data_IF_420507906231
#
_entry.id   IF_420507906231
#
_cell.length_a   1.000
_cell.length_b   1.000
_cell.length_c   1.000
_cell.angle_alpha   90.00
_cell.angle_beta   90.00
_cell.angle_gamma   90.00
#
_symmetry.space_group_name_H-M   'P 1'
#
loop_
_entity.id
_entity.type
_entity.pdbx_description
1 polymer ?
#
# COMPACT_ATOMS: atom_id res chain seq x y z
N UNK A 1 9.48 24.68 -6.05
CA UNK A 1 8.17 23.87 -6.22
C UNK A 1 7.49 24.66 -4.78
N UNK A 2 8.00 25.02 -3.87
CA UNK A 2 7.20 25.18 -2.76
C UNK A 2 6.99 26.89 -2.57
N UNK A 3 7.80 27.79 -3.17
CA UNK A 3 7.60 29.09 -2.91
C UNK A 3 6.67 29.29 -4.09
N UNK A 4 5.70 28.81 -4.93
CA UNK A 4 4.99 29.13 -5.77
C UNK A 4 3.65 27.97 -5.17
N UNK A 5 3.39 27.53 -3.95
CA UNK A 5 2.65 27.04 -3.41
C UNK A 5 1.93 28.41 -2.77
N UNK A 6 2.49 29.19 -1.79
CA UNK A 6 2.26 30.47 -1.30
C UNK A 6 1.75 31.57 -2.43
N UNK A 7 2.01 31.48 -3.60
CA UNK A 7 1.23 31.85 -4.59
C UNK A 7 0.37 31.92 -5.11
N UNK A 8 0.02 30.32 -4.80
CA UNK A 8 -1.23 29.88 -5.49
C UNK A 8 -2.21 29.76 -4.64
N UNK A 9 -1.69 29.76 -3.72
CA UNK A 9 -2.41 29.52 -2.36
C UNK A 9 -2.36 30.96 -0.93
N UNK A 10 -1.95 31.98 -0.79
CA UNK A 10 -1.73 32.95 -0.32
C UNK A 10 -2.42 32.43 1.19
N UNK A 11 -3.50 31.84 1.97
CA UNK A 11 -3.79 31.11 2.91
C UNK A 11 -3.04 30.16 3.57
N UNK A 12 -1.92 29.95 3.41
CA UNK A 12 -1.27 28.78 3.19
C UNK A 12 -0.29 29.50 4.74
N UNK A 13 -0.44 29.02 5.98
CA UNK A 13 0.74 30.00 7.04
C UNK A 13 2.09 28.42 6.80
N UNK A 14 2.24 27.60 6.52
CA UNK A 14 3.52 26.70 6.37
C UNK A 14 3.70 25.76 5.23
N UNK A 15 4.97 26.08 4.58
CA UNK A 15 5.16 24.76 4.13
C UNK A 15 6.64 24.44 4.09
N UNK A 16 6.16 22.82 4.13
CA UNK A 16 7.25 21.94 4.42
C UNK A 16 7.75 20.46 4.06
N UNK A 17 9.03 20.30 3.64
CA UNK A 17 8.80 18.71 3.07
C UNK A 17 8.78 17.98 4.15
N UNK A 18 8.98 16.21 3.41
CA UNK A 18 8.96 15.41 4.20
C UNK A 18 10.33 14.92 4.82
N UNK A 19 11.33 15.53 5.14
CA UNK A 19 12.25 15.47 5.11
C UNK A 19 13.02 16.22 6.79
N UNK A 20 12.20 17.39 7.19
CA UNK A 20 12.07 18.08 8.34
C UNK A 20 10.49 18.39 9.09
N UNK A 21 9.95 16.97 9.56
CA UNK A 21 8.04 17.25 9.89
C UNK A 21 8.46 17.64 11.47
N UNK A 22 10.03 17.12 12.10
CA UNK A 22 10.46 17.90 13.48
C UNK A 22 10.17 19.12 13.64
N UNK A 23 10.48 20.18 12.58
CA UNK A 23 10.41 21.54 12.41
C UNK A 23 8.99 22.42 12.67
N UNK A 24 8.03 21.55 12.38
CA UNK A 24 6.58 22.53 11.95
C UNK A 24 6.09 23.17 13.14
N UNK A 25 6.34 23.18 14.78
CA UNK A 25 5.92 23.77 15.17
C UNK A 25 6.79 24.91 15.50
N UNK A 26 8.12 25.22 15.62
CA UNK A 26 8.56 26.52 15.03
C UNK A 26 8.25 27.00 13.65
N UNK A 27 7.89 26.43 12.46
CA UNK A 27 8.04 27.26 11.57
C UNK A 27 6.16 28.23 11.67
N UNK A 28 5.11 26.92 12.04
CA UNK A 28 4.30 27.67 12.64
C UNK A 28 3.98 28.87 13.65
N UNK A 29 5.15 28.66 14.93
CA UNK A 29 5.52 29.87 15.33
C UNK A 29 6.13 31.11 14.79
N UNK A 30 7.19 30.62 14.02
CA UNK A 30 7.67 31.87 12.84
C UNK A 30 6.35 32.37 12.38
N UNK A 31 5.72 31.97 11.64
CA UNK A 31 4.50 31.94 10.28
C UNK A 31 3.90 33.16 11.60
N UNK A 32 3.41 32.59 12.38
CA UNK A 32 2.37 33.78 13.79
C UNK A 32 3.54 35.10 13.64
N UNK A 33 4.37 34.63 13.96
CA UNK A 33 5.34 36.10 14.42
C UNK A 33 5.55 36.82 13.48
N UNK A 34 6.21 36.89 12.33
CA UNK A 34 6.16 37.65 11.04
C UNK A 34 4.85 38.11 10.34
N UNK A 35 3.61 37.60 10.50
CA UNK A 35 2.55 37.29 9.83
C UNK A 35 2.73 36.81 8.56
N UNK A 36 3.33 35.91 8.03
CA UNK A 36 4.19 35.73 6.48
C UNK A 36 4.50 33.87 6.69
N UNK A 37 4.32 33.35 5.74
CA UNK A 37 4.45 32.37 5.33
C UNK A 37 5.46 31.80 5.35
N UNK A 38 6.17 30.56 6.46
CA UNK A 38 7.07 29.90 6.59
C UNK A 38 7.47 29.19 5.77
N UNK A 39 8.38 29.10 4.83
CA UNK A 39 9.10 28.13 3.53
C UNK A 39 10.10 27.23 3.83
N UNK A 40 10.20 25.66 4.17
CA UNK A 40 11.65 25.38 4.57
C UNK A 40 11.46 23.99 3.83
N UNK A 41 11.51 24.15 3.00
CA UNK A 41 12.05 22.64 2.19
C UNK A 41 13.94 22.10 2.33
N UNK A 42 13.32 21.08 3.30
CA UNK A 42 14.89 20.25 3.65
C UNK A 42 14.93 19.19 2.43
N UNK A 43 16.13 19.04 1.46
CA UNK A 43 16.69 17.87 0.33
C UNK A 43 17.32 16.38 1.21
N UNK A 44 17.37 16.87 2.41
CA UNK A 44 17.42 15.07 2.72
C UNK A 44 17.03 14.95 4.36
N UNK A 45 16.78 13.70 4.68
CA UNK A 45 16.20 13.27 5.95
C UNK A 45 17.21 13.66 7.00
N UNK A 46 16.56 14.64 7.82
CA UNK A 46 17.81 14.47 9.23
C UNK A 46 17.06 13.96 10.13
N UNK A 47 16.03 13.93 10.45
CA UNK A 47 15.12 13.02 11.64
C UNK A 47 14.05 12.00 11.16
N UNK A 48 14.22 10.64 11.30
CA UNK A 48 13.47 9.67 11.26
C UNK A 48 12.20 9.93 11.44
N UNK A 49 11.01 10.13 11.41
CA UNK A 49 9.85 10.43 11.13
C UNK A 49 8.88 9.47 12.49
N UNK A 50 9.70 8.31 12.43
CA UNK A 50 9.69 7.48 13.88
C UNK A 50 9.74 7.62 15.26
N UNK A 51 10.69 9.09 15.16
CA UNK A 51 11.37 9.15 16.37
C UNK A 51 10.67 10.59 16.88
N UNK A 52 9.80 11.12 16.10
CA UNK A 52 8.70 12.04 16.59
C UNK A 52 7.86 11.40 17.54
N UNK A 53 6.49 11.79 18.58
CA UNK A 53 5.87 11.48 19.07
C UNK A 53 4.42 11.32 17.83
N UNK A 54 4.07 9.80 18.41
CA UNK A 54 3.19 9.77 17.38
C UNK A 54 1.60 9.39 18.19
N UNK A 55 0.57 10.11 17.69
CA UNK A 55 -0.61 9.59 17.97
C UNK A 55 -1.01 8.24 17.01
N UNK A 56 -1.19 7.16 17.63
CA UNK A 56 -2.52 6.17 16.42
C UNK A 56 -3.85 6.16 16.24
N UNK A 57 -3.79 6.49 15.37
CA UNK A 57 -5.79 6.20 14.60
C UNK A 57 -6.20 4.68 15.31
N UNK A 58 -5.44 3.85 15.19
CA UNK A 58 -5.85 2.66 15.61
C UNK A 58 -4.91 2.40 17.50
N UNK A 59 -6.01 1.33 18.34
CA UNK A 59 -5.13 1.15 19.21
C UNK A 59 -4.86 -0.37 18.87
N UNK A 60 -5.26 -1.42 18.05
CA UNK A 60 -4.72 -2.67 17.75
C UNK A 60 -3.95 -3.41 16.44
N UNK A 61 -3.70 -1.89 15.57
CA UNK A 61 -2.84 -1.89 14.67
C UNK A 61 -2.34 -0.66 14.67
N UNK A 62 -0.74 -1.49 14.19
CA UNK A 62 0.39 -0.53 14.12
C UNK A 62 0.74 -0.81 12.87
N UNK A 63 1.79 0.56 12.53
CA UNK A 63 2.25 1.21 10.95
C UNK A 63 4.25 1.37 11.93
N UNK A 64 4.62 0.28 11.15
CA UNK A 64 6.26 0.80 11.78
C UNK A 64 7.00 0.79 10.26
N UNK A 65 7.50 1.74 10.10
CA UNK A 65 8.52 2.37 8.89
C UNK A 65 10.00 1.78 9.30
N UNK A 66 10.54 0.82 8.88
CA UNK A 66 11.73 -0.17 8.76
C UNK A 66 12.93 0.59 8.01
N UNK A 67 12.16 1.32 7.09
CA UNK A 67 13.13 2.61 5.87
C UNK A 67 12.45 3.19 5.21
N UNK A 68 13.46 4.45 4.90
CA UNK A 68 12.83 5.24 3.82
C UNK A 68 13.78 5.31 2.75
N UNK A 69 12.97 5.99 1.71
CA UNK A 69 13.81 5.97 0.44
C UNK A 69 14.10 5.07 -0.61
N UNK A 70 14.97 4.74 -1.45
CA UNK A 70 14.30 3.93 -2.56
C UNK A 70 15.60 3.76 -3.44
N UNK A 71 16.81 2.62 -4.02
CA UNK A 71 17.62 2.48 -4.74
C UNK A 71 17.25 2.29 -6.08
N UNK A 72 16.12 2.48 -6.44
CA UNK A 72 15.43 1.72 -7.73
C UNK A 72 15.84 3.03 -8.44
N UNK A 73 16.03 2.79 -9.97
CA UNK A 73 15.91 3.62 -10.91
C UNK A 73 14.69 3.67 -11.51
N UNK A 74 13.84 2.99 -11.67
CA UNK A 74 12.53 2.95 -12.66
C UNK A 74 12.25 4.32 -13.31
N UNK A 75 12.16 4.26 -14.49
CA UNK A 75 11.83 5.41 -15.64
C UNK A 75 10.77 6.27 -14.83
N UNK A 76 9.57 5.53 -14.61
CA UNK A 76 8.10 6.57 -14.03
C UNK A 76 7.95 6.86 -12.60
N UNK A 77 9.35 6.72 -11.73
CA UNK A 77 9.27 6.55 -10.32
C UNK A 77 9.50 8.07 -9.79
N UNK A 78 9.69 9.01 -9.54
CA UNK A 78 9.98 10.35 -8.70
C UNK A 78 10.21 10.02 -7.44
N UNK A 79 10.00 8.97 -6.63
CA UNK A 79 10.26 8.27 -5.21
C UNK A 79 12.09 8.49 -5.16
N UNK A 80 12.95 8.55 -5.93
CA UNK A 80 14.37 8.23 -5.35
C UNK A 80 14.84 9.80 -5.48
N UNK A 81 14.41 10.81 -6.62
CA UNK A 81 14.52 12.57 -6.16
C UNK A 81 13.98 12.74 -5.17
N UNK A 82 12.73 12.59 -4.43
CA UNK A 82 12.06 12.83 -3.19
C UNK A 82 12.33 12.64 -2.31
N UNK A 83 12.57 10.80 -2.05
CA UNK A 83 13.15 10.84 -0.87
C UNK A 83 14.22 9.95 -0.79
N UNK A 84 14.98 10.65 -1.06
CA UNK A 84 16.88 10.22 -1.53
C UNK A 84 16.57 8.67 -2.09
N UNK A 85 18.37 8.67 -1.44
CA UNK A 85 18.78 7.10 -1.11
C UNK A 85 18.15 6.18 -0.19
N UNK A 86 18.01 5.16 0.21
CA UNK A 86 17.53 3.89 0.46
C UNK A 86 18.30 4.16 1.88
N UNK A 87 17.68 4.44 3.26
CA UNK A 87 17.80 4.78 4.22
C UNK A 87 17.14 3.39 5.83
N UNK A 88 17.69 2.17 5.76
CA UNK A 88 17.46 0.99 6.80
C UNK A 88 18.19 2.03 8.23
N UNK A 89 16.59 1.66 9.00
CA UNK A 89 16.60 1.81 10.88
C UNK A 89 17.50 0.28 11.53
N UNK A 90 17.72 0.34 12.21
CA UNK A 90 18.55 -0.86 12.82
C UNK A 90 17.52 -1.96 13.41
N UNK A 91 17.70 -3.08 13.14
CA UNK A 91 16.43 -4.14 13.78
C UNK A 91 16.03 -3.96 15.18
N UNK A 92 17.27 -3.71 16.02
CA UNK A 92 16.86 -3.58 17.20
C UNK A 92 15.87 -2.15 17.29
N UNK A 93 16.51 -1.28 16.90
CA UNK A 93 15.27 0.47 16.76
C UNK A 93 13.94 -0.26 16.41
N UNK A 94 13.50 -0.83 15.32
CA UNK A 94 12.51 -1.10 15.05
C UNK A 94 11.59 -2.44 16.10
N UNK A 95 12.67 -3.66 16.43
CA UNK A 95 11.79 -4.75 17.00
C UNK A 95 11.45 -3.78 18.63
N UNK A 96 12.45 -2.07 19.35
CA UNK A 96 11.79 -1.98 20.08
C UNK A 96 10.97 -0.98 20.02
N UNK A 97 10.26 -0.89 18.86
CA UNK A 97 8.82 0.03 18.47
C UNK A 97 7.96 -1.03 18.72
N UNK A 98 8.34 -2.26 18.19
CA UNK A 98 7.55 -3.18 17.97
C UNK A 98 6.50 -3.69 19.16
N UNK A 99 7.73 -4.10 20.43
CA UNK A 99 7.50 -4.35 21.54
C UNK A 99 7.15 -2.64 22.26
N UNK A 100 6.72 -1.85 22.00
CA UNK A 100 5.98 -0.70 22.77
C UNK A 100 4.54 -0.56 22.34
N UNK A 101 4.56 -1.42 20.92
CA UNK A 101 3.21 -0.92 20.54
C UNK A 101 2.89 -2.16 20.90
N UNK A 102 3.37 -3.35 20.63
CA UNK A 102 2.50 -4.73 21.53
C UNK A 102 1.96 -4.26 22.73
N UNK A 103 2.83 -3.63 23.64
CA UNK A 103 2.32 -3.31 25.23
C UNK A 103 1.21 -2.43 25.55
N UNK A 104 1.26 -1.46 24.81
CA UNK A 104 -0.07 -0.86 24.07
C UNK A 104 -1.25 -1.36 23.84
N UNK A 105 -1.28 -2.32 23.22
CA UNK A 105 -2.27 -3.08 23.08
C UNK A 105 -2.69 -3.51 21.36
N UNK A 106 -1.45 -3.05 20.74
CA UNK A 106 -1.50 -3.41 19.26
C UNK A 106 -1.21 -5.18 18.83
N UNK A 107 -2.48 -5.79 18.38
CA UNK A 107 -2.27 -7.34 17.65
C UNK A 107 -1.82 -7.56 16.25
N UNK A 108 -1.62 -6.35 15.50
CA UNK A 108 -0.97 -6.24 14.34
C UNK A 108 -0.08 -5.36 13.86
N UNK A 109 0.81 -5.30 13.39
CA UNK A 109 2.19 -5.08 12.88
C UNK A 109 1.98 -4.81 11.23
N UNK A 110 2.13 -4.00 10.56
CA UNK A 110 2.29 -3.55 9.49
C UNK A 110 3.88 -2.70 9.08
N UNK A 111 4.89 -3.40 8.90
CA UNK A 111 6.32 -2.75 8.22
C UNK A 111 6.29 -2.17 6.78
N UNK A 112 6.87 -1.13 7.28
CA UNK A 112 6.43 -0.72 6.28
C UNK A 112 8.07 0.29 5.39
N UNK A 113 8.32 0.85 4.37
CA UNK A 113 9.20 0.88 3.54
C UNK A 113 8.64 1.05 1.75
N UNK A 114 9.67 1.90 0.99
CA UNK A 114 9.63 1.96 0.10
C UNK A 114 9.65 0.93 -1.16
N UNK A 115 10.82 0.05 -0.23
CA UNK A 115 11.17 -0.88 -0.85
C UNK A 115 11.41 -2.24 0.39
N UNK A 116 10.57 -2.61 0.79
CA UNK A 116 10.94 -3.48 2.36
C UNK A 116 11.45 -4.81 1.87
N UNK A 117 11.46 -5.18 1.26
CA UNK A 117 12.62 -6.53 1.47
C UNK A 117 13.91 -6.03 0.41
N UNK A 118 13.88 -5.06 0.41
CA UNK A 118 15.77 -4.36 0.19
C UNK A 118 16.09 -4.17 1.51
N UNK A 119 15.88 -4.13 2.87
CA UNK A 119 16.04 -3.47 4.06
C UNK A 119 17.34 -4.59 4.81
N UNK A 120 18.01 -3.63 5.27
CA UNK A 120 19.31 -4.38 5.47
C UNK A 120 20.85 -4.01 4.14
N UNK A 121 20.57 -3.55 2.94
CA UNK A 121 21.24 -3.56 1.83
C UNK A 121 22.14 -2.23 2.61
N UNK A 122 21.84 -1.49 3.35
CA UNK A 122 22.23 -0.15 4.14
C UNK A 122 23.11 -0.65 4.92
N UNK A 123 23.24 -1.77 5.51
CA UNK A 123 24.00 -2.06 6.51
C UNK A 123 24.89 -3.43 6.65
N UNK A 124 24.43 -4.24 5.13
CA UNK A 124 25.37 -5.43 4.70
C UNK A 124 24.77 -6.28 4.81
N UNK A 125 23.16 -6.28 5.27
CA UNK A 125 22.88 -7.95 5.56
C UNK A 125 21.66 -8.02 4.51
N UNK A 126 21.92 -8.74 3.37
CA UNK A 126 21.00 -8.84 2.80
C UNK A 126 19.76 -10.52 3.28
N UNK A 127 20.13 -10.82 4.04
CA UNK A 127 18.71 -11.70 5.16
C UNK A 127 18.38 -10.93 5.99
N UNK A 128 18.23 -9.51 6.29
CA UNK A 128 18.04 -8.83 7.19
C UNK A 128 16.47 -8.93 7.38
N UNK A 129 15.41 -9.09 5.54
CA UNK A 129 14.31 -8.74 6.04
C UNK A 129 13.51 -9.93 6.62
N UNK A 130 14.10 -11.13 5.95
CA UNK A 130 13.56 -12.46 6.73
C UNK A 130 14.03 -12.65 7.99
N UNK A 131 15.17 -12.00 8.42
CA UNK A 131 15.45 -12.41 10.08
C UNK A 131 13.87 -11.00 10.96
N UNK A 132 13.73 -10.28 10.21
CA UNK A 132 13.10 -9.15 10.98
C UNK A 132 11.69 -9.10 11.06
N UNK A 133 11.27 -10.41 10.07
CA UNK A 133 9.68 -10.89 9.61
C UNK A 133 9.90 -11.78 10.66
N UNK A 134 10.54 -12.90 10.88
CA UNK A 134 10.82 -13.91 12.30
C UNK A 134 10.74 -13.28 13.61
N UNK A 135 11.75 -12.46 14.02
CA UNK A 135 11.53 -11.67 14.98
C UNK A 135 10.55 -10.93 15.45
N UNK A 136 9.91 -10.21 14.34
CA UNK A 136 8.69 -9.21 14.54
C UNK A 136 7.46 -10.54 15.20
N UNK A 137 7.54 -11.50 14.33
CA UNK A 137 6.32 -12.26 15.01
C UNK A 137 6.72 -13.39 15.73
N UNK A 138 7.88 -12.65 16.52
CA UNK A 138 8.06 -13.59 17.69
C UNK A 138 8.00 -12.68 19.25
N UNK A 139 7.53 -11.43 18.99
CA UNK A 139 6.91 -10.27 19.94
C UNK A 139 5.62 -10.36 20.75
N UNK A 140 6.23 -10.74 21.57
CA UNK A 140 4.92 -11.47 22.59
C UNK A 140 3.95 -10.03 22.24
N UNK A 141 2.07 -10.73 22.10
CA UNK A 141 1.27 -9.92 22.13
C UNK A 141 0.62 -9.53 20.47
N UNK A 142 1.71 -9.43 19.40
CA UNK A 142 1.73 -9.87 18.19
C UNK A 142 1.37 -10.93 17.52
N UNK A 143 -0.07 -10.88 16.90
CA UNK A 143 -0.56 -11.81 16.35
C UNK A 143 -0.41 -11.93 15.16
N UNK A 144 0.03 -10.74 14.22
CA UNK A 144 -0.54 -10.32 12.81
C UNK A 144 0.57 -9.46 12.24
N UNK A 145 2.23 -9.93 11.37
CA UNK A 145 2.84 -9.07 10.65
C UNK A 145 2.22 -9.29 9.55
N UNK A 146 2.18 -7.60 8.24
CA UNK A 146 2.47 -7.70 7.13
C UNK A 146 3.22 -6.64 7.22
N UNK A 147 3.54 -6.59 5.56
CA UNK A 147 4.36 -5.89 5.00
C UNK A 147 3.82 -5.17 3.85
N UNK A 148 4.25 -4.12 3.16
CA UNK A 148 3.98 -3.66 1.40
C UNK A 148 5.14 -3.38 1.31
N UNK A 149 4.76 -2.75 -0.22
CA UNK A 149 5.86 -2.38 -1.04
C UNK A 149 7.08 -3.82 -1.15
N UNK A 150 7.00 -4.41 -1.37
CA UNK A 150 7.68 -5.33 -1.72
C UNK A 150 8.23 -4.91 -3.16
N UNK A 151 9.82 -5.30 -3.68
CA UNK A 151 10.24 -5.24 -5.00
C UNK A 151 10.39 -6.61 -5.84
N UNK A 152 9.87 -7.22 -6.58
CA UNK A 152 9.98 -8.40 -6.81
C UNK A 152 11.21 -8.91 -7.35
N UNK A 153 12.18 -8.48 -7.49
CA UNK A 153 13.85 -8.32 -7.87
C UNK A 153 14.44 -8.39 -6.47
N UNK A 154 14.09 -8.42 -5.18
CA UNK A 154 14.36 -8.77 -3.85
C UNK A 154 13.54 -9.50 -3.24
N UNK A 155 12.99 -10.35 -3.97
CA UNK A 155 11.84 -11.58 -3.00
C UNK A 155 12.56 -12.75 -3.36
N UNK A 156 13.61 -13.25 -2.42
CA UNK A 156 14.49 -14.55 -2.31
C UNK A 156 13.48 -15.31 -1.44
N UNK A 157 14.42 -16.52 -1.38
CA UNK A 157 13.49 -17.53 -0.91
C UNK A 157 13.35 -18.17 0.63
N UNK A 158 14.51 -17.11 1.27
CA UNK A 158 14.73 -17.03 2.29
C UNK A 158 13.40 -16.10 3.11
N UNK A 159 12.64 -14.76 2.12
CA UNK A 159 11.42 -14.36 2.89
C UNK A 159 10.50 -14.90 2.18
N UNK A 160 10.22 -16.00 0.89
CA UNK A 160 9.04 -16.94 1.36
C UNK A 160 9.31 -17.93 2.59
N UNK A 161 10.33 -18.30 2.95
CA UNK A 161 10.40 -19.40 4.03
C UNK A 161 10.27 -18.79 5.09
N UNK A 162 10.56 -17.34 5.38
CA UNK A 162 9.86 -16.55 6.92
C UNK A 162 8.58 -16.26 6.78
N UNK A 163 8.02 -16.06 5.72
CA UNK A 163 6.74 -16.32 5.65
C UNK A 163 5.84 -17.45 5.79
N UNK A 164 6.18 -18.68 5.24
CA UNK A 164 5.41 -19.76 5.23
C UNK A 164 5.49 -20.28 6.82
N UNK A 165 7.11 -20.04 7.32
CA UNK A 165 7.16 -20.56 8.80
C UNK A 165 7.06 -19.90 9.97
N UNK A 166 6.43 -18.48 9.89
CA UNK A 166 6.37 -17.95 11.01
C UNK A 166 4.54 -17.14 11.00
N UNK A 167 4.34 -18.05 11.39
CA UNK A 167 2.20 -18.34 11.76
C UNK A 167 2.18 -16.58 11.69
N UNK A 168 2.18 -15.58 12.75
CA UNK A 168 2.32 -14.27 12.79
C UNK A 168 2.26 -13.56 11.79
N UNK A 169 2.98 -13.67 10.75
CA UNK A 169 3.20 -13.47 9.16
C UNK A 169 2.20 -13.77 8.26
N UNK A 170 1.25 -13.14 8.08
CA UNK A 170 0.07 -12.95 7.14
C UNK A 170 0.56 -13.78 6.01
N UNK A 171 -0.41 -14.49 5.06
CA UNK A 171 -0.41 -14.76 4.05
C UNK A 171 -0.66 -13.69 2.68
N UNK A 172 -0.56 -12.87 3.00
CA UNK A 172 -1.21 -11.52 1.82
C UNK A 172 0.39 -10.91 1.59
N UNK A 173 0.19 -10.70 0.04
CA UNK A 173 1.49 -10.04 -0.83
C UNK A 173 1.13 -9.30 -2.06
N UNK A 174 1.68 -8.12 -1.43
CA UNK A 174 1.13 -7.41 -2.91
C UNK A 174 2.85 -7.00 -3.27
N UNK A 175 2.67 -7.51 -4.55
CA UNK A 175 3.57 -8.00 -5.55
C UNK A 175 3.83 -6.82 -6.69
N UNK A 176 4.03 -5.63 -6.93
CA UNK A 176 3.97 -4.81 -8.06
C UNK A 176 4.26 -5.20 -9.05
N UNK A 177 3.88 -5.56 -10.24
CA UNK A 177 3.80 -6.47 -11.69
C UNK A 177 4.42 -5.27 -12.79
N UNK A 178 3.71 -3.92 -11.99
CA UNK A 178 3.80 -2.80 -13.24
C UNK A 178 3.36 -3.35 -14.77
N UNK A 179 4.08 -4.16 -15.42
CA UNK A 179 3.34 -4.92 -16.47
C UNK A 179 3.77 -6.28 -17.21
N UNK A 180 2.90 -7.11 -17.34
CA UNK A 180 2.98 -8.03 -18.32
C UNK A 180 3.93 -8.69 -19.54
N UNK A 181 4.32 -7.26 -20.51
CA UNK A 181 5.42 -7.11 -21.36
C UNK A 181 6.78 -6.97 -21.15
N UNK A 182 7.53 -7.66 -21.10
CA UNK A 182 9.32 -7.85 -21.04
C UNK A 182 9.71 -6.43 -21.52
N UNK A 183 9.19 -5.94 -22.65
CA UNK A 183 9.62 -5.18 -23.73
C UNK A 183 9.57 -3.53 -22.58
N UNK A 184 8.58 -3.35 -21.92
CA UNK A 184 7.93 -2.41 -21.22
C UNK A 184 8.70 -2.07 -19.62
N UNK A 185 8.87 -3.73 -19.55
CA UNK A 185 9.37 -3.64 -17.69
C UNK A 185 10.93 -3.31 -18.31
N UNK A 186 11.43 -3.61 -19.44
CA UNK A 186 12.94 -2.93 -19.61
C UNK A 186 12.68 -1.63 -19.92
N UNK A 187 11.87 -0.96 -20.28
CA UNK A 187 11.59 0.19 -20.58
C UNK A 187 11.37 1.15 -19.31
N UNK A 188 10.95 0.56 -18.23
CA UNK A 188 10.59 1.24 -17.27
C UNK A 188 11.60 0.88 -15.85
N UNK A 189 12.59 -0.22 -16.47
CA UNK A 189 14.01 -0.08 -15.85
C UNK A 189 13.69 -0.97 -14.75
N UNK A 190 12.85 -2.47 -14.82
CA UNK A 190 12.44 -3.19 -13.93
C UNK A 190 13.64 -4.20 -14.34
N UNK A 191 14.30 -4.57 -12.87
CA UNK A 191 15.48 -5.50 -12.61
C UNK A 191 14.86 -7.02 -13.29
N UNK A 192 13.67 -7.43 -13.02
CA UNK A 192 12.93 -8.55 -13.41
C UNK A 192 12.15 -8.84 -14.47
N UNK A 193 11.83 -9.91 -15.13
CA UNK A 193 10.97 -10.05 -16.06
C UNK A 193 9.80 -11.57 -16.07
N UNK A 194 8.97 -11.00 -16.74
CA UNK A 194 7.71 -12.02 -16.44
C UNK A 194 7.38 -13.65 -15.97
N UNK A 195 8.86 -14.43 -16.59
CA UNK A 195 9.10 -15.32 -16.39
C UNK A 195 10.14 -15.82 -14.65
N UNK A 196 10.23 -14.74 -14.05
CA UNK A 196 10.92 -14.26 -12.92
C UNK A 196 9.88 -14.37 -12.03
N UNK A 197 8.96 -13.05 -12.05
CA UNK A 197 7.82 -12.73 -11.69
C UNK A 197 6.91 -14.31 -11.54
N UNK A 198 6.80 -14.76 -12.58
CA UNK A 198 5.63 -16.05 -12.26
C UNK A 198 6.11 -16.74 -11.28
N UNK A 199 7.42 -17.37 -11.83
CA UNK A 199 8.19 -18.15 -10.71
C UNK A 199 8.29 -17.77 -9.51
N UNK A 200 8.15 -16.40 -9.05
CA UNK A 200 8.09 -16.02 -7.50
C UNK A 200 6.39 -16.63 -7.07
N UNK A 201 5.56 -16.51 -7.59
CA UNK A 201 4.51 -16.79 -7.66
C UNK A 201 4.14 -18.36 -7.10
N UNK A 202 4.58 -19.35 -8.33
CA UNK A 202 4.77 -20.41 -8.17
C UNK A 202 5.36 -20.95 -6.98
N UNK A 203 6.19 -20.58 -6.58
CA UNK A 203 6.91 -20.39 -5.22
C UNK A 203 6.38 -20.28 -4.31
N UNK A 204 5.72 -19.34 -3.93
CA UNK A 204 4.69 -18.69 -3.03
C UNK A 204 3.41 -19.56 -2.75
N UNK A 205 2.95 -19.83 -4.29
CA UNK A 205 2.15 -20.45 -3.59
C UNK A 205 2.07 -21.93 -3.65
N UNK A 206 3.27 -22.55 -3.71
CA UNK A 206 3.91 -23.77 -3.23
C UNK A 206 3.90 -24.22 -1.84
N UNK A 207 3.99 -23.32 -0.77
CA UNK A 207 4.24 -23.49 0.58
C UNK A 207 3.19 -22.73 0.85
N UNK A 208 2.21 -21.66 0.21
CA UNK A 208 1.09 -20.91 0.80
C UNK A 208 0.23 -20.51 0.08
N UNK A 209 -0.49 -22.03 -0.28
CA UNK A 209 -1.56 -22.12 -1.24
C UNK A 209 -2.94 -21.17 -1.23
N UNK A 210 -3.16 -20.45 0.15
CA UNK A 210 -4.14 -19.72 0.30
C UNK A 210 -3.70 -18.42 0.27
N UNK A 211 -2.37 -18.14 -0.06
CA UNK A 211 -2.00 -16.37 -0.22
C UNK A 211 -2.56 -15.96 -1.26
N UNK A 212 -3.27 -14.59 -0.60
CA UNK A 212 -3.73 -13.50 -1.38
C UNK A 212 -2.36 -12.57 -2.10
N UNK A 213 -2.19 -13.48 -3.26
CA UNK A 213 -1.28 -11.98 -3.95
C UNK A 213 -2.22 -10.81 -4.91
N UNK A 214 -1.71 -10.04 -4.81
CA UNK A 214 -2.40 -8.30 -4.95
C UNK A 214 -0.87 -8.03 -5.68
N UNK A 215 -1.59 -6.80 -6.77
CA UNK A 215 -0.52 -6.15 -7.45
C UNK A 215 -0.82 -4.70 -8.17
N UNK A 216 0.25 -4.01 -8.72
CA UNK A 216 -0.06 -2.61 -9.03
C UNK A 216 0.09 -2.95 -10.58
N UNK A 217 -0.70 -2.50 -11.83
CA UNK A 217 -0.08 -2.48 -13.05
C UNK A 217 -0.47 -1.31 -13.73
N UNK A 218 0.51 -0.56 -14.40
CA UNK A 218 0.57 1.02 -15.27
C UNK A 218 -0.07 0.53 -16.81
N UNK A 219 -1.38 1.22 -17.17
CA UNK A 219 -1.11 0.67 -18.50
C UNK A 219 -1.05 2.42 -19.26
N UNK A 220 -0.42 2.22 -20.46
CA UNK A 220 0.09 2.99 -21.22
C UNK A 220 1.23 3.69 -21.10
N UNK A 221 2.00 2.76 -20.70
CA UNK A 221 3.21 3.75 -20.40
C UNK A 221 3.73 4.05 -22.05
N UNK A 222 4.71 5.04 -21.96
CA UNK A 222 5.51 5.18 -23.04
C UNK A 222 5.77 4.55 -24.10
N UNK A 223 5.26 4.08 -25.58
CA UNK A 223 5.79 3.19 -26.27
C UNK A 223 4.99 1.71 -26.34
N UNK A 224 4.13 1.38 -25.22
CA UNK A 224 3.40 0.17 -25.15
C UNK A 224 2.86 0.29 -26.11
N UNK A 225 2.96 -1.00 -26.54
CA UNK A 225 2.29 -1.24 -28.31
C UNK A 225 1.10 -2.58 -27.63
N UNK A 226 -0.26 -3.06 -28.82
CA UNK A 226 -1.46 -3.80 -28.27
C UNK A 226 -0.84 -5.05 -28.14
N UNK A 227 0.30 -5.77 -28.77
CA UNK A 227 0.91 -6.77 -28.57
C UNK A 227 1.56 -7.02 -26.92
N UNK A 228 2.01 -5.54 -26.10
CA UNK A 228 2.82 -5.55 -24.68
C UNK A 228 1.41 -5.51 -23.98
N UNK A 229 0.00 -4.74 -24.14
CA UNK A 229 -0.96 -4.71 -23.60
C UNK A 229 -1.55 -6.19 -23.62
N UNK A 230 -1.61 -6.76 -24.57
CA UNK A 230 -2.03 -8.29 -24.42
C UNK A 230 -1.07 -9.62 -23.33
N UNK A 231 0.23 -9.20 -23.70
CA UNK A 231 1.17 -9.63 -22.81
C UNK A 231 0.88 -9.53 -21.60
N UNK A 232 0.62 -8.49 -21.18
CA UNK A 232 0.12 -7.85 -19.67
C UNK A 232 -1.55 -8.43 -19.26
N UNK A 233 -2.47 -8.94 -20.07
CA UNK A 233 -3.37 -9.54 -20.36
C UNK A 233 -3.47 -10.98 -19.88
N UNK A 234 -2.63 -11.70 -20.37
CA UNK A 234 -1.88 -13.08 -20.23
C UNK A 234 -1.31 -13.14 -19.29
N UNK A 235 -0.29 -12.33 -18.85
CA UNK A 235 0.08 -12.39 -17.39
C UNK A 235 -0.85 -12.04 -16.25
N UNK A 236 -1.51 -11.13 -16.53
CA UNK A 236 -2.98 -11.16 -15.27
C UNK A 236 -3.80 -12.61 -15.12
N UNK A 237 -3.86 -13.16 -16.14
CA UNK A 237 -4.76 -14.39 -16.83
C UNK A 237 -4.32 -15.42 -15.67
N UNK A 238 -2.96 -15.62 -15.73
CA UNK A 238 -2.12 -16.75 -15.02
C UNK A 238 -1.88 -16.32 -13.85
N UNK A 239 -1.43 -15.16 -13.43
CA UNK A 239 -0.80 -15.40 -12.29
C UNK A 239 -2.43 -14.74 -11.57
N UNK A 240 -3.48 -14.80 -11.84
CA UNK A 240 -4.64 -15.19 -11.12
C UNK A 240 -4.41 -14.26 -9.64
N UNK A 241 -4.50 -12.79 -9.64
CA UNK A 241 -4.44 -11.89 -8.33
C UNK A 241 -5.70 -12.04 -7.81
N UNK A 242 -5.94 -11.92 -6.27
CA UNK A 242 -6.76 -11.81 -5.78
C UNK A 242 -7.37 -10.28 -5.73
N UNK A 243 -6.87 -9.36 -5.58
CA UNK A 243 -6.79 -7.94 -6.44
C UNK A 243 -5.61 -7.22 -6.88
N UNK A 244 -6.43 -6.03 -7.71
CA UNK A 244 -4.98 -5.57 -8.71
C UNK A 244 -5.28 -3.77 -8.59
N UNK A 245 -4.34 -3.10 -8.27
CA UNK A 245 -4.58 -2.07 -8.72
C UNK A 245 -3.74 -1.39 -9.91
N UNK A 246 -5.26 -0.57 -10.64
CA UNK A 246 -4.53 -0.62 -12.41
C UNK A 246 -4.95 1.12 -12.26
N UNK A 247 -3.40 1.57 -12.77
CA UNK A 247 -3.51 2.51 -13.17
C UNK A 247 -3.01 3.16 -14.75
N UNK A 248 -3.65 4.24 -14.99
CA UNK A 248 -3.39 5.12 -16.09
C UNK A 248 -1.92 5.68 -15.92
N UNK A 249 -0.75 5.59 -16.79
CA UNK A 249 0.40 6.08 -16.86
C UNK A 249 0.08 7.78 -16.99
N UNK A 250 0.45 8.17 -15.67
CA UNK A 250 0.21 9.93 -15.53
C UNK A 250 1.92 10.12 -15.54
N UNK A 251 2.23 11.38 -16.46
CA UNK A 251 3.88 11.81 -16.66
C UNK A 251 4.22 12.87 -15.15
N UNK A 252 5.20 12.33 -14.88
CA UNK A 252 5.58 13.03 -13.65
C UNK A 252 7.08 13.82 -14.48
N UNK A 253 6.80 15.33 -13.62
CA UNK A 253 8.28 16.14 -14.07
C UNK A 253 9.24 15.62 -12.92
N UNK A 254 11.03 15.48 -14.39
CA UNK A 254 11.78 14.80 -13.89
C UNK A 254 12.03 13.05 -13.82
N UNK A 255 11.27 12.72 -14.35
CA UNK A 255 11.26 11.07 -14.64
C UNK A 255 11.29 11.07 -15.82
N UNK A 256 12.48 10.38 -16.58
CA UNK A 256 13.24 9.78 -17.90
C UNK A 256 11.81 9.46 -18.49
N UNK A 257 10.45 8.61 -18.12
CA UNK A 257 9.26 8.20 -18.83
C UNK A 257 8.54 9.64 -19.08
N UNK A 258 8.59 10.79 -18.45
CA UNK A 258 7.72 11.61 -18.68
C UNK A 258 8.23 12.71 -20.18
N UNK A 259 9.66 12.75 -20.21
CA UNK A 259 10.50 13.41 -21.18
C UNK A 259 10.32 12.52 -23.03
N UNK A 260 9.86 11.42 -22.81
CA UNK A 260 9.81 10.57 -23.72
C UNK A 260 8.36 10.93 -25.25
N UNK A 261 9.53 11.15 -26.17
CA UNK A 261 8.32 11.53 -27.53
C UNK A 261 6.99 10.13 -27.95
N UNK A 262 7.51 9.03 -27.19
CA UNK A 262 6.44 7.86 -27.72
C UNK A 262 5.15 7.73 -26.58
N UNK A 263 4.29 9.24 -26.71
CA UNK A 263 3.30 8.48 -25.30
C UNK A 263 2.12 8.01 -26.18
N UNK A 264 1.70 7.34 -25.30
CA UNK A 264 0.15 6.48 -25.78
C UNK A 264 -0.76 7.29 -26.21
N UNK A 265 -1.78 7.52 -26.94
CA UNK A 265 -2.56 8.51 -26.92
C UNK A 265 -3.48 8.14 -26.14
N UNK A 266 -4.27 9.32 -25.18
CA UNK A 266 -5.38 8.63 -24.32
C UNK A 266 -6.79 8.08 -24.35
N UNK A 267 -6.84 8.26 -25.51
CA UNK A 267 -8.07 7.45 -25.85
C UNK A 267 -8.19 5.62 -25.91
N UNK A 268 -6.76 5.47 -26.45
CA UNK A 268 -5.82 4.07 -26.06
C UNK A 268 -5.86 3.67 -24.73
N UNK A 269 -5.51 4.43 -23.85
CA UNK A 269 -4.97 4.28 -22.57
C UNK A 269 -6.21 4.10 -21.62
N UNK A 270 -7.55 4.50 -22.24
CA UNK A 270 -8.43 4.40 -21.72
C UNK A 270 -9.31 3.05 -21.85
N UNK A 271 -9.09 2.62 -22.96
CA UNK A 271 -9.99 1.37 -23.73
C UNK A 271 -9.14 0.58 -23.29
N UNK A 272 -7.49 0.33 -22.97
CA UNK A 272 -6.93 -0.84 -22.17
C UNK A 272 -6.69 -0.98 -20.81
N UNK A 273 -7.52 0.46 -20.21
CA UNK A 273 -7.29 0.13 -18.93
C UNK A 273 -8.99 -0.37 -18.75
N UNK A 274 -9.98 0.17 -19.29
CA UNK A 274 -11.47 -0.50 -18.95
C UNK A 274 -11.14 -2.34 -19.45
N UNK A 275 -10.36 -2.62 -20.53
CA UNK A 275 -10.12 -4.29 -20.89
C UNK A 275 -9.41 -4.76 -19.72
N UNK A 276 -8.54 -4.14 -19.39
CA UNK A 276 -7.78 -4.89 -17.73
C UNK A 276 -8.63 -5.05 -16.33
N UNK A 277 -9.55 -3.44 -16.09
CA UNK A 277 -10.23 -3.71 -15.20
C UNK A 277 -11.80 -5.08 -15.19
N UNK A 278 -12.30 -4.99 -16.58
CA UNK A 278 -13.12 -6.40 -16.71
C UNK A 278 -12.55 -7.65 -16.22
N UNK A 279 -11.07 -8.06 -17.32
CA UNK A 279 -10.48 -8.92 -16.87
C UNK A 279 -10.04 -9.19 -14.80
N UNK A 280 -9.39 -8.19 -14.27
CA UNK A 280 -8.95 -8.11 -12.71
C UNK A 280 -10.31 -8.36 -12.22
N UNK A 281 -11.34 -7.75 -12.31
CA UNK A 281 -12.78 -7.47 -11.92
C UNK A 281 -13.58 -9.64 -11.68
N UNK A 282 -13.20 -9.83 -13.09
CA UNK A 282 -13.71 -11.43 -13.54
C UNK A 282 -12.54 -12.51 -12.42
N UNK A 283 -11.52 -12.41 -12.72
CA UNK A 283 -10.39 -12.73 -11.72
C UNK A 283 -10.81 -12.71 -10.02
N UNK A 284 -10.76 -11.53 -9.59
CA UNK A 284 -10.87 -10.99 -7.88
C UNK A 284 -12.67 -11.57 -7.58
N UNK A 285 -13.39 -12.10 -8.69
CA UNK A 285 -14.91 -12.32 -8.53
C UNK A 285 -14.28 -13.84 -8.25
N UNK A 286 -14.13 -14.68 -9.01
CA UNK A 286 -13.68 -16.02 -9.15
C UNK A 286 -12.67 -16.25 -7.99
N UNK A 287 -11.78 -15.24 -7.17
CA UNK A 287 -11.01 -15.70 -6.39
C UNK A 287 -11.76 -15.68 -5.50
N UNK A 288 -12.63 -14.73 -5.02
CA UNK A 288 -12.99 -14.66 -3.62
C UNK A 288 -14.51 -15.91 -3.82
N UNK A 289 -15.07 -16.52 -5.32
CA UNK A 289 -15.79 -17.83 -5.24
C UNK A 289 -15.42 -18.62 -4.56
N UNK A 290 -14.27 -18.86 -4.45
CA UNK A 290 -13.48 -19.88 -3.62
C UNK A 290 -13.43 -19.87 -2.63
N UNK A 291 -13.61 -18.56 -1.45
CA UNK A 291 -13.94 -18.71 -0.72
C UNK A 291 -14.84 -19.09 0.26
N UNK A 292 -15.93 -18.71 -0.59
CA UNK A 292 -17.51 -19.57 0.35
C UNK A 292 -17.49 -20.87 1.19
N UNK A 293 -17.99 -21.38 1.96
CA UNK A 293 -18.05 -21.77 2.99
C UNK A 293 -16.72 -22.23 3.89
N UNK A 294 -15.74 -21.54 3.79
CA UNK A 294 -14.25 -21.57 4.25
C UNK A 294 -15.10 -20.98 5.66
N UNK A 295 -14.07 -21.25 6.44
CA UNK A 295 -14.20 -20.58 7.64
C UNK A 295 -12.93 -19.64 7.93
N UNK A 296 -12.78 -18.45 8.04
CA UNK A 296 -11.68 -17.68 8.09
C UNK A 296 -11.72 -16.63 9.36
N UNK A 297 -10.58 -16.49 9.56
CA UNK A 297 -10.52 -15.31 10.96
C UNK A 297 -10.71 -13.63 10.56
N UNK A 298 -11.51 -12.91 11.23
CA UNK A 298 -10.96 -11.32 10.85
C UNK A 298 -11.06 -11.07 12.17
N UNK A 299 -9.89 -10.03 11.56
CA UNK A 299 -9.87 -8.77 12.83
C UNK A 299 -10.25 -7.84 12.43
N UNK A 300 -11.67 -7.52 13.28
CA UNK A 300 -12.62 -6.39 13.38
C UNK A 300 -12.06 -5.03 13.75
N UNK A 301 -12.10 -3.92 12.40
CA UNK A 301 -12.07 -2.96 12.52
C UNK A 301 -13.23 -1.36 12.74
N UNK A 302 -12.48 -0.46 12.76
CA UNK A 302 -13.36 0.47 13.11
C UNK A 302 -13.04 1.34 12.04
N UNK A 303 -14.33 1.74 11.37
CA UNK A 303 -14.81 2.23 9.64
C UNK A 303 -14.14 2.06 9.03
N UNK A 304 -13.93 0.65 8.42
CA UNK A 304 -13.62 0.08 7.32
C UNK A 304 -15.07 -0.37 6.78
N UNK A 305 -15.43 -0.21 5.29
CA UNK A 305 -16.53 -0.68 4.76
C UNK A 305 -17.72 0.61 5.25
N UNK A 306 -18.60 0.50 3.79
CA UNK A 306 -20.23 1.39 4.14
C UNK A 306 -21.19 0.56 4.74
N UNK A 307 -21.58 1.52 5.94
CA UNK A 307 -22.26 0.64 6.46
C UNK A 307 -24.03 0.76 6.28
N UNK A 308 -23.74 -0.46 5.66
CA UNK A 308 -25.36 -0.83 5.66
C UNK A 308 -26.05 -1.04 6.75
N UNK A 309 -27.17 -0.16 7.10
CA UNK A 309 -28.04 0.39 8.65
C UNK A 309 -28.65 -0.80 8.59
N UNK A 310 -29.43 -1.48 7.07
CA UNK A 310 -30.41 -2.56 7.31
C UNK A 310 -29.61 -4.01 7.32
N UNK A 311 -28.25 -4.12 7.62
CA UNK A 311 -27.82 -5.61 8.19
C UNK A 311 -26.83 -5.45 9.14
N UNK A 312 -26.77 -4.65 10.23
CA UNK A 312 -25.92 -4.09 10.82
C UNK A 312 -24.62 -5.10 11.24
N UNK A 313 -23.81 -4.45 10.28
CA UNK A 313 -22.98 -5.41 9.58
C UNK A 313 -21.58 -4.54 10.48
N UNK A 314 -20.37 -5.21 10.93
CA UNK A 314 -19.30 -4.42 11.48
C UNK A 314 -18.38 -5.18 10.10
N UNK A 315 -17.07 -4.76 10.24
CA UNK A 315 -16.17 -4.70 8.97
C UNK A 315 -15.13 -5.26 9.66
N UNK A 316 -13.87 -6.14 9.15
CA UNK A 316 -12.73 -6.25 9.35
C UNK A 316 -11.60 -7.31 8.40
N UNK A 317 -10.53 -7.47 8.49
CA UNK A 317 -9.86 -8.21 7.60
C UNK A 317 -9.63 -9.32 8.06
N UNK A 318 -9.49 -10.16 6.88
CA UNK A 318 -9.28 -11.98 7.08
C UNK A 318 -7.51 -11.25 6.95
N UNK A 319 -7.00 -12.86 7.70
CA UNK A 319 -5.92 -13.30 7.56
C UNK A 319 -4.94 -12.90 6.50
N UNK A 320 -5.43 -12.95 4.76
CA UNK A 320 -5.31 -12.86 3.55
C UNK A 320 -5.26 -11.52 3.32
N UNK A 321 -6.11 -10.28 4.55
CA UNK A 321 -5.70 -9.32 3.84
C UNK A 321 -7.22 -8.56 3.06
N UNK A 322 -8.23 -9.65 2.76
CA UNK A 322 -9.57 -9.10 2.13
C UNK A 322 -10.41 -8.95 3.04
N UNK A 323 -11.01 -7.81 2.45
CA UNK A 323 -12.21 -7.36 3.56
C UNK A 323 -13.43 -7.71 3.78
N UNK A 324 -14.09 -8.54 4.61
CA UNK A 324 -15.01 -9.34 5.46
C UNK A 324 -16.31 -8.58 6.01
N UNK A 325 -17.33 -8.25 5.50
CA UNK A 325 -18.00 -8.10 5.97
C UNK A 325 -19.04 -8.84 6.83
N UNK A 326 -19.04 -8.59 8.44
CA UNK A 326 -19.90 -9.79 8.67
C UNK A 326 -21.05 -9.37 9.24
N UNK A 327 -21.97 -10.27 9.60
CA UNK A 327 -23.39 -9.86 10.15
C UNK A 327 -23.23 -10.44 11.46
N UNK A 328 -24.19 -9.63 12.97
CA UNK A 328 -24.10 -10.10 13.52
C UNK A 328 -25.28 -10.93 13.86
N UNK A 329 -25.32 -11.55 15.23
CA UNK A 329 -26.18 -12.41 15.42
C UNK A 329 -27.80 -11.42 15.29
N UNK A 330 -29.09 -11.63 15.10
CA UNK A 330 -29.99 -11.49 15.41
C UNK A 330 -30.41 -10.85 16.48
N UNK A 331 -30.79 -9.52 17.10
CA UNK A 331 -30.58 -8.64 17.87
C UNK A 331 -29.37 -7.74 19.11
N UNK A 332 -28.15 -8.53 18.02
CA UNK A 332 -27.28 -7.70 18.73
C UNK A 332 -26.54 -6.65 17.71
N UNK A 333 -26.70 -5.60 18.26
CA UNK A 333 -26.48 -4.02 17.20
C UNK A 333 -24.89 -3.85 17.32
N UNK A 334 -24.53 -3.02 16.03
CA UNK A 334 -23.08 -2.40 16.07
C UNK A 334 -22.90 -1.78 17.58
N UNK A 335 -21.73 -1.94 18.51
CA UNK A 335 -21.57 -0.88 19.49
C UNK A 335 -22.53 -1.43 20.64
N UNK A 336 -22.88 -2.51 20.92
CA UNK A 336 -23.19 -3.31 21.77
C UNK A 336 -22.55 -4.28 22.92
N UNK A 337 -21.34 -3.80 23.27
CA UNK A 337 -20.69 -4.47 23.73
C UNK A 337 -20.74 -4.86 24.34
N UNK A 338 -21.95 -4.64 25.80
CA UNK A 338 -21.96 -5.07 26.71
C UNK A 338 -22.93 -6.46 26.88
N UNK A 339 -23.75 -6.63 25.48
CA UNK A 339 -24.24 -7.37 24.76
C UNK A 339 -23.78 -8.55 24.09
N UNK A 340 -22.38 -8.12 23.48
CA UNK A 340 -21.14 -9.31 23.28
C UNK A 340 -20.96 -8.79 22.21
N UNK A 341 -21.24 -7.78 21.48
CA UNK A 341 -20.96 -7.45 19.93
C UNK A 341 -19.09 -7.13 19.91
N UNK A 342 -18.61 -8.03 18.63
CA UNK A 342 -17.14 -7.82 18.77
C UNK A 342 -16.98 -6.00 18.98
N UNK A 343 -15.46 -5.92 19.77
CA UNK A 343 -15.09 -4.76 19.30
C UNK A 343 -13.67 -4.48 18.08
N UNK A 344 -13.91 -3.11 18.07
CA UNK A 344 -12.28 -3.28 17.06
C UNK A 344 -11.12 -3.61 18.28
N UNK A 345 -10.28 -4.43 16.85
CA UNK A 345 -9.25 -5.37 17.63
C UNK A 345 -9.77 -6.81 18.24
N UNK A 346 -11.10 -7.45 18.02
CA UNK A 346 -11.06 -8.82 18.48
C UNK A 346 -10.74 -9.47 16.94
N UNK A 347 -10.58 -10.42 17.51
CA UNK A 347 -10.13 -11.78 16.08
C UNK A 347 -12.17 -12.20 15.84
N UNK A 348 -12.57 -12.83 15.20
CA UNK A 348 -13.27 -13.45 15.13
C UNK A 348 -13.52 -14.61 14.12
N UNK A 349 -14.32 -15.68 14.14
CA UNK A 349 -14.10 -16.68 13.01
C UNK A 349 -14.80 -16.60 12.61
N UNK A 350 -15.63 -16.80 11.11
CA UNK A 350 -16.87 -16.62 10.69
C UNK A 350 -16.91 -17.45 9.14
N UNK A 351 -17.54 -18.30 8.98
CA UNK A 351 -17.97 -18.70 7.25
C UNK A 351 -18.13 -17.28 6.62
N UNK A 352 -17.50 -17.45 5.40
CA UNK A 352 -17.89 -16.55 3.94
C UNK A 352 -18.84 -17.27 3.63
N UNK A 353 -20.13 -16.27 2.92
CA UNK A 353 -21.14 -16.61 2.25
C UNK A 353 -20.90 -15.44 1.11
N UNK A 354 -21.43 -16.32 -0.26
CA UNK A 354 -21.47 -15.41 -1.21
C UNK A 354 -22.48 -14.09 -1.19
N UNK A 355 -22.82 -13.18 -0.42
CA UNK A 355 -23.34 -12.09 -0.48
C UNK A 355 -22.61 -11.45 -0.24
N UNK A 356 -21.91 -10.54 -1.89
CA UNK A 356 -21.19 -9.48 -1.37
C UNK A 356 -21.61 -8.63 -2.80
N UNK A 357 -22.03 -7.33 -2.78
CA UNK A 357 -21.61 -5.74 -3.49
C UNK A 357 -20.77 -6.27 -4.39
N UNK A 358 -21.03 -5.50 -5.29
CA UNK A 358 -19.88 -4.92 -6.54
C UNK A 358 -18.89 -3.57 -5.62
N UNK A 359 -17.59 -4.93 -5.40
CA UNK A 359 -16.58 -4.08 -4.80
C UNK A 359 -16.82 -2.83 -5.17
N UNK A 360 -16.23 -1.45 -4.17
CA UNK A 360 -16.16 -0.41 -4.18
C UNK A 360 -14.68 0.10 -4.58
N UNK A 361 -14.66 0.66 -5.83
CA UNK A 361 -13.26 1.47 -6.36
C UNK A 361 -12.55 2.25 -5.12
N UNK A 362 -11.66 2.35 -4.68
CA UNK A 362 -10.52 3.18 -4.18
C UNK A 362 -10.14 3.82 -5.46
N UNK A 363 -10.86 4.73 -6.37
CA UNK A 363 -10.52 6.37 -7.13
C UNK A 363 -9.74 6.75 -6.34
N UNK A 364 -8.36 6.96 -6.45
CA UNK A 364 -7.37 8.36 -5.91
C UNK A 364 -8.31 9.36 -7.03
N UNK A 365 -9.29 10.12 -6.74
CA UNK A 365 -9.30 11.45 -7.45
C UNK A 365 -8.25 11.86 -8.40
N UNK A 366 -7.95 12.34 -9.32
CA UNK A 366 -7.61 12.80 -10.27
C UNK A 366 -7.35 14.15 -9.43
N UNK A 367 -6.44 14.90 -9.17
CA UNK A 367 -6.13 16.22 -8.67
C UNK A 367 -7.22 16.69 -9.96
N UNK A 368 -8.40 18.00 -9.26
CA UNK A 368 -8.78 18.80 -10.40
C UNK A 368 -8.25 19.78 -10.74
N UNK A 369 -7.69 19.79 -11.86
CA UNK A 369 -7.29 20.82 -13.38
C UNK A 369 -8.13 21.53 -12.93
N UNK A 370 -8.53 23.19 -12.52
CA UNK A 370 -8.89 24.23 -12.78
C UNK A 370 -10.30 23.94 -12.68
N UNK A 371 -10.90 24.89 -11.46
CA UNK A 371 -12.18 25.54 -11.48
C UNK A 371 -11.92 27.20 -11.83
N UNK A 372 -11.95 27.59 -13.21
CA UNK A 372 -11.82 29.05 -13.44
C UNK A 372 -13.63 29.33 -13.23
N UNK A 373 -13.26 30.91 -12.63
CA UNK A 373 -14.61 31.85 -12.15
C UNK A 373 -15.73 31.68 -12.65
N UNK A 374 -16.90 31.42 -11.60
CA UNK A 374 -18.04 31.75 -12.51
C UNK A 374 -19.17 31.65 -11.24
N UNK A 375 -19.22 32.34 -10.35
CA UNK A 375 -20.64 32.96 -9.93
C UNK A 375 -20.97 34.31 -9.16
N UNK A 376 -21.88 35.28 -10.51
CA UNK A 376 -21.61 36.47 -9.93
C UNK A 376 -22.75 36.55 -8.75
N UNK A 377 -22.74 37.29 -8.02
CA UNK A 377 -23.85 37.81 -6.67
C UNK A 377 -25.03 37.74 -6.86
N UNK A 378 -25.46 38.04 -5.86
CA UNK A 378 -26.72 38.78 -5.24
C UNK A 378 -27.19 38.36 -3.74
N UNK A 379 -27.23 39.91 -2.68
CA UNK A 379 -28.04 40.42 -1.72
C UNK A 379 -27.67 39.76 -0.79
#
# INVERSE_FOLDING_TARGET
MGEGIVERAPWVDVVFGTHNLDVLPALLERARHNSAAAVELEESLKVFPSTLPTRRESAYAAWVSIAVGCNNTCTFCIVPSLRGKQRDRRPGEVLAEVEAVAAQGAIEVTLLGQNVNSYGVGFGDRGAFAKLLRATGSVEGIERVRFTSPHPAAFTDDVIEAMAATEAVMPSLHMPLQSGSDRVLRAMRRSYRTQRFLGILDKVRAVMPEAAITTDIIVGFPGETEEDFQATLEVVERARFASAYTFEYSPRPGTPAADRDDQVPLEVVKDRYRRLDALVRRIAHEENERQEGRVVEVLVAEGEGRRDSVTARISGRAADNRLVHVALPEGLAEGDYAGGAPRPGDMVSVRVTLRGAPQPHRRLRPLREGAGPGCRGRQ
#
